data_IF_493777540127
#
_entry.id   IF_493777540127
#
_cell.length_a   1.000
_cell.length_b   1.000
_cell.length_c   1.000
_cell.angle_alpha   90.00
_cell.angle_beta   90.00
_cell.angle_gamma   90.00
#
_symmetry.space_group_name_H-M   'P 1'
#
loop_
_entity.id
_entity.type
_entity.pdbx_description
1 polymer ?
#
# COMPACT_ATOMS: atom_id res chain seq x y z
N UNK A 1 20.26 -8.49 -4.74
CA UNK A 1 19.53 -8.74 -3.59
C UNK A 1 19.89 -9.25 -2.36
N UNK A 2 20.98 -9.47 -1.87
CA UNK A 2 21.75 -10.30 -0.96
C UNK A 2 21.84 -8.61 0.26
N UNK A 3 21.80 -7.47 -0.19
CA UNK A 3 21.88 -6.31 1.13
C UNK A 3 20.19 -5.64 1.53
N UNK A 4 19.58 -6.46 1.14
CA UNK A 4 18.23 -5.73 1.83
C UNK A 4 17.87 -6.99 2.56
N UNK A 5 18.20 -8.24 2.27
CA UNK A 5 18.05 -8.97 3.04
C UNK A 5 18.96 -9.40 4.92
N UNK A 6 20.39 -8.32 4.22
CA UNK A 6 21.35 -8.42 5.07
C UNK A 6 20.41 -7.23 6.03
N UNK A 7 20.04 -6.58 5.70
CA UNK A 7 19.33 -5.27 6.48
C UNK A 7 18.51 -5.82 7.21
N UNK A 8 17.40 -6.52 6.67
CA UNK A 8 16.24 -7.31 7.47
C UNK A 8 16.70 -8.13 8.66
N UNK A 9 17.79 -9.20 8.51
CA UNK A 9 18.44 -10.01 9.18
C UNK A 9 18.56 -9.54 10.75
N UNK A 10 18.90 -8.87 11.02
CA UNK A 10 19.13 -8.18 12.30
C UNK A 10 17.37 -7.72 12.84
N UNK A 11 16.29 -8.21 12.77
CA UNK A 11 15.56 -7.26 13.22
C UNK A 11 14.43 -8.25 13.97
N UNK A 12 14.12 -8.02 14.76
CA UNK A 12 13.57 -9.49 16.07
C UNK A 12 11.87 -9.37 16.18
N UNK A 13 11.82 -8.41 15.39
CA UNK A 13 10.03 -8.14 15.37
C UNK A 13 9.36 -7.83 14.01
N UNK A 14 8.44 -7.59 13.85
CA UNK A 14 7.94 -7.97 12.61
C UNK A 14 8.62 -7.03 11.47
N UNK A 15 8.66 -7.50 10.18
CA UNK A 15 8.90 -6.96 9.33
C UNK A 15 8.35 -6.64 7.86
N UNK A 16 8.39 -5.57 7.60
CA UNK A 16 7.82 -4.69 6.85
C UNK A 16 8.84 -4.35 5.72
N UNK A 17 8.56 -4.27 4.24
CA UNK A 17 9.13 -3.68 3.37
C UNK A 17 7.78 -2.76 2.38
N UNK A 18 8.49 -1.35 2.45
CA UNK A 18 7.83 -0.21 1.77
C UNK A 18 7.88 -0.43 0.06
N UNK A 19 7.22 -0.62 -0.83
CA UNK A 19 7.87 -0.61 -2.02
C UNK A 19 6.66 0.30 -2.83
N UNK A 20 7.34 1.19 -3.78
CA UNK A 20 6.87 2.52 -4.57
C UNK A 20 7.35 2.72 -5.82
N UNK A 21 6.38 3.02 -6.78
CA UNK A 21 7.44 3.46 -8.27
C UNK A 21 7.96 5.09 -7.85
N UNK A 22 7.97 5.73 -7.13
CA UNK A 22 8.54 6.65 -7.03
C UNK A 22 7.60 7.62 -6.61
N UNK A 23 7.93 9.12 -5.43
CA UNK A 23 7.26 9.89 -4.94
C UNK A 23 8.26 11.28 -5.03
N UNK A 24 9.10 11.58 -6.14
CA UNK A 24 9.66 12.54 -6.23
C UNK A 24 9.31 14.19 -6.92
N UNK A 25 8.81 14.74 -6.16
CA UNK A 25 7.98 16.05 -6.33
C UNK A 25 6.39 15.31 -6.58
N UNK A 26 6.19 14.11 -6.08
CA UNK A 26 4.87 14.25 -5.85
C UNK A 26 4.60 13.30 -7.44
N UNK A 27 5.79 12.95 -7.79
CA UNK A 27 5.66 11.99 -9.60
C UNK A 27 6.13 10.45 -9.26
N UNK A 28 5.58 9.83 -9.97
CA UNK A 28 5.79 8.15 -10.21
C UNK A 28 7.33 8.65 -11.28
N UNK A 29 8.04 8.26 -10.78
CA UNK A 29 9.79 8.09 -11.88
C UNK A 29 9.77 6.52 -12.95
N UNK A 30 9.34 5.43 -12.17
CA UNK A 30 9.61 4.39 -12.20
C UNK A 30 8.40 3.85 -13.17
N UNK A 31 8.12 3.02 -14.07
CA UNK A 31 7.70 2.27 -14.77
C UNK A 31 7.33 1.11 -14.76
N UNK A 32 6.57 0.37 -14.63
CA UNK A 32 6.66 -1.15 -14.85
C UNK A 32 5.26 -1.50 -13.75
N UNK A 33 4.89 -3.07 -13.48
CA UNK A 33 3.97 -3.50 -13.19
C UNK A 33 4.31 -4.78 -11.83
N UNK A 34 3.72 -4.77 -11.22
CA UNK A 34 3.83 -5.08 -9.97
C UNK A 34 4.03 -6.60 -9.97
N UNK A 35 3.30 -7.43 -11.15
CA UNK A 35 3.02 -9.02 -11.55
C UNK A 35 4.78 -9.15 -11.79
N UNK A 36 5.52 -7.77 -12.63
CA UNK A 36 7.31 -8.13 -13.21
C UNK A 36 8.04 -8.70 -11.85
N UNK A 37 7.50 -8.06 -10.62
CA UNK A 37 8.20 -7.66 -9.26
C UNK A 37 7.94 -9.36 -8.36
N UNK A 38 6.95 -9.87 -8.98
CA UNK A 38 6.23 -10.92 -8.17
C UNK A 38 7.34 -12.09 -7.86
N UNK A 39 8.65 -12.49 -8.38
CA UNK A 39 9.71 -13.41 -8.20
C UNK A 39 10.53 -12.83 -7.06
N UNK A 40 10.66 -11.58 -7.38
CA UNK A 40 11.40 -10.80 -6.45
C UNK A 40 10.59 -10.74 -5.07
N UNK A 41 9.69 -10.34 -5.17
CA UNK A 41 8.49 -10.33 -3.80
C UNK A 41 8.55 -11.32 -3.12
N UNK A 42 8.47 -12.49 -3.97
CA UNK A 42 8.31 -14.18 -2.96
C UNK A 42 9.45 -14.50 -2.76
N UNK A 43 11.12 -13.62 -3.07
CA UNK A 43 12.05 -13.91 -2.48
C UNK A 43 12.21 -13.04 -1.02
N UNK A 44 11.49 -12.25 -0.32
CA UNK A 44 11.64 -11.08 0.33
C UNK A 44 11.24 -11.76 2.27
N UNK A 45 12.35 -11.97 2.79
CA UNK A 45 12.14 -12.60 4.39
C UNK A 45 11.66 -11.78 4.67
N UNK A 46 9.63 -11.73 4.76
CA UNK A 46 9.31 -10.00 5.06
C UNK A 46 7.92 -10.61 5.59
N UNK A 47 7.21 -9.96 6.92
CA UNK A 47 6.34 -10.50 7.13
C UNK A 47 4.57 -9.27 6.34
N UNK A 48 5.07 -8.36 5.85
CA UNK A 48 4.17 -7.59 4.42
C UNK A 48 4.90 -6.91 4.11
N UNK A 49 4.33 -6.83 3.14
CA UNK A 49 4.85 -5.53 2.24
C UNK A 49 4.02 -4.06 2.44
N UNK A 50 4.23 -3.24 2.18
CA UNK A 50 3.54 -1.74 2.28
C UNK A 50 3.68 -1.25 0.79
N UNK A 51 2.51 -1.35 -0.08
CA UNK A 51 2.74 -1.16 -1.47
C UNK A 51 1.39 -0.09 -1.89
N UNK A 52 1.77 0.84 -3.34
CA UNK A 52 1.50 1.96 -3.26
C UNK A 52 -0.09 1.28 -4.49
N UNK A 53 -1.40 1.91 -4.02
CA UNK A 53 -2.40 1.27 -5.47
C UNK A 53 -3.15 2.31 -5.88
N UNK A 54 -3.28 3.27 -4.74
CA UNK A 54 -4.47 4.58 -5.01
C UNK A 54 -4.12 5.22 -6.03
N UNK A 55 -3.09 5.75 -6.40
CA UNK A 55 -2.28 6.29 -7.68
C UNK A 55 -2.22 5.58 -8.90
N UNK A 56 -1.73 4.56 -8.71
CA UNK A 56 -1.82 3.71 -9.93
C UNK A 56 -3.03 2.65 -9.80
N UNK A 57 -4.09 2.88 -9.89
CA UNK A 57 -5.28 1.65 -9.81
C UNK A 57 -5.32 0.25 -9.12
N UNK A 58 -6.12 -0.27 -9.27
CA UNK A 58 -6.09 -1.79 -8.58
C UNK A 58 -6.35 -2.89 -9.40
N UNK A 59 -6.01 -3.13 -10.75
CA UNK A 59 -5.89 -3.55 -12.10
C UNK A 59 -5.04 -4.83 -11.80
N UNK A 60 -4.10 -4.71 -10.71
CA UNK A 60 -2.93 -5.89 -10.52
C UNK A 60 -2.87 -6.67 -9.24
N UNK A 61 -4.05 -5.97 -8.53
CA UNK A 61 -4.30 -6.60 -6.84
C UNK A 61 -4.40 -8.27 -7.56
N UNK A 62 -4.68 -8.76 -8.80
CA UNK A 62 -4.98 -10.15 -8.49
C UNK A 62 -3.28 -10.76 -8.40
N UNK A 63 -2.57 -10.27 -9.20
CA UNK A 63 -0.71 -10.95 -9.43
C UNK A 63 -0.49 -11.36 -8.13
N UNK A 64 -0.65 -10.59 -7.00
CA UNK A 64 -0.89 -10.93 -5.44
C UNK A 64 -1.23 -11.93 -4.95
N UNK A 65 -1.96 -12.56 -5.71
CA UNK A 65 -2.80 -13.77 -5.35
C UNK A 65 -1.62 -15.26 -5.61
N UNK A 66 -0.53 -14.43 -5.97
CA UNK A 66 0.77 -15.49 -6.52
C UNK A 66 1.70 -15.31 -5.31
N UNK A 67 1.88 -14.24 -4.44
CA UNK A 67 2.37 -14.29 -3.53
C UNK A 67 2.41 -15.12 -2.10
N UNK A 68 3.54 -15.08 -1.52
CA UNK A 68 3.53 -16.54 -0.51
C UNK A 68 2.41 -16.06 0.46
N UNK A 69 1.40 -17.18 0.82
CA UNK A 69 0.33 -16.95 1.99
C UNK A 69 0.59 -16.06 3.46
N UNK A 70 1.90 -16.66 3.91
CA UNK A 70 2.41 -15.89 4.63
C UNK A 70 2.28 -14.44 4.68
N UNK A 71 2.77 -13.90 3.54
CA UNK A 71 3.58 -12.81 3.49
C UNK A 71 1.77 -11.84 3.50
N UNK A 72 1.92 -11.10 4.23
CA UNK A 72 0.70 -9.97 4.52
C UNK A 72 0.90 -8.88 3.40
N UNK A 73 -0.29 -8.03 3.22
CA UNK A 73 -0.30 -6.59 2.64
C UNK A 73 -0.97 -5.49 3.62
N UNK A 74 0.01 -4.49 2.77
CA UNK A 74 -0.66 -3.27 3.55
C UNK A 74 -0.67 -2.38 1.97
N UNK A 75 -2.10 -2.26 2.12
CA UNK A 75 -2.85 -1.53 0.62
C UNK A 75 -2.64 0.09 0.97
N UNK A 76 -2.31 0.49 0.19
CA UNK A 76 -2.34 1.78 -0.44
C UNK A 76 -3.92 2.85 -0.88
N UNK A 77 -4.55 3.11 -0.55
CA UNK A 77 -5.96 3.68 -0.52
C UNK A 77 -5.73 5.36 -0.79
N UNK A 78 -5.03 5.96 -0.13
CA UNK A 78 -5.16 7.21 -0.11
C UNK A 78 -3.93 7.69 -1.50
N UNK A 79 -4.09 8.59 -2.38
CA UNK A 79 -3.77 8.87 -3.28
C UNK A 79 -2.79 10.28 -2.66
N UNK A 80 -1.62 10.13 -2.33
CA UNK A 80 -0.48 11.37 -2.00
C UNK A 80 0.55 12.37 -3.34
N UNK A 81 0.06 12.18 -4.11
CA UNK A 81 0.11 13.05 -5.14
C UNK A 81 -0.57 13.98 -5.81
N UNK A 82 -1.76 13.90 -5.08
CA UNK A 82 -3.01 14.97 -5.73
C UNK A 82 -3.05 15.57 -4.03
N UNK A 83 -3.60 17.05 -4.40
CA UNK A 83 -4.18 17.62 -3.31
C UNK A 83 -5.29 17.22 -2.73
N UNK A 84 -6.13 16.71 -4.04
CA UNK A 84 -7.56 16.06 -3.29
C UNK A 84 -7.42 15.54 -2.48
N UNK A 85 -8.54 15.51 -1.89
CA UNK A 85 -8.85 14.94 -0.52
C UNK A 85 -9.92 13.98 -0.64
N UNK A 86 -9.63 12.17 -0.80
CA UNK A 86 -10.75 11.71 -1.31
C UNK A 86 -11.44 11.59 0.00
N UNK A 87 -13.22 10.92 -0.64
CA UNK A 87 -14.31 10.99 0.48
C UNK A 87 -13.81 9.62 1.11
N UNK A 88 -14.58 9.44 2.29
CA UNK A 88 -14.70 8.08 3.03
C UNK A 88 -14.91 6.88 2.46
N UNK A 89 -16.36 7.39 1.88
CA UNK A 89 -17.22 6.49 0.57
C UNK A 89 -15.56 5.65 -0.75
N UNK A 90 -15.20 6.46 -1.10
CA UNK A 90 -14.15 6.51 -1.70
C UNK A 90 -12.74 5.26 -1.55
N UNK A 91 -12.59 5.95 -0.44
CA UNK A 91 -11.10 5.01 0.43
C UNK A 91 -12.15 3.78 0.75
N UNK A 92 -13.59 3.27 1.45
CA UNK A 92 -14.34 2.29 1.76
C UNK A 92 -14.32 1.55 0.55
N UNK A 93 -14.84 2.08 -0.77
CA UNK A 93 -14.39 1.08 -2.07
C UNK A 93 -13.26 0.57 -2.46
N UNK A 94 -11.98 1.31 -2.39
CA UNK A 94 -10.44 0.70 -2.34
C UNK A 94 -10.48 -0.33 -1.54
N UNK A 95 -10.60 -0.24 -0.21
CA UNK A 95 -11.01 -1.16 0.75
C UNK A 95 -11.41 -2.53 0.25
N UNK A 96 -12.59 -2.29 0.09
CA UNK A 96 -13.85 -3.54 -0.47
C UNK A 96 -13.08 -3.90 -1.40
N UNK A 97 -12.52 -3.41 -2.97
CA UNK A 97 -11.99 -4.02 -3.71
C UNK A 97 -11.12 -5.00 -3.36
N UNK A 98 -9.91 -4.10 -2.65
CA UNK A 98 -8.86 -5.13 -2.18
C UNK A 98 -9.00 -6.50 -1.37
N UNK A 99 -9.65 -6.23 -0.44
CA UNK A 99 -10.94 -7.47 -0.19
C UNK A 99 -11.26 -8.52 -0.71
N UNK A 100 -12.37 -7.79 -1.54
CA UNK A 100 -12.90 -9.04 -2.64
C UNK A 100 -11.90 -9.96 -3.83
N UNK A 101 -10.41 -9.09 -3.98
CA UNK A 101 -9.56 -10.13 -4.75
C UNK A 101 -9.18 -10.54 -4.39
N UNK A 102 -8.16 -10.19 -2.64
CA UNK A 102 -7.36 -10.83 -2.07
C UNK A 102 -8.01 -11.38 -0.96
N UNK A 103 -8.91 -11.48 -0.39
CA UNK A 103 -9.16 -11.78 1.20
C UNK A 103 -8.89 -11.03 1.89
N UNK A 104 -9.66 -10.79 3.03
CA UNK A 104 -9.29 -9.93 4.37
C UNK A 104 -8.33 -10.17 4.91
N UNK A 105 -8.10 -11.89 5.00
CA UNK A 105 -6.89 -12.37 5.48
C UNK A 105 -5.31 -12.12 5.13
N UNK A 106 -5.55 -11.49 4.28
CA UNK A 106 -4.22 -11.18 3.18
C UNK A 106 -3.93 -9.43 3.75
N UNK A 107 -4.97 -8.98 3.57
CA UNK A 107 -4.57 -7.29 4.13
C UNK A 107 -4.54 -7.10 5.46
N UNK A 108 -3.15 -6.61 5.98
CA UNK A 108 -3.16 -6.64 7.58
C UNK A 108 -3.23 -4.92 7.74
N UNK A 109 -2.57 -3.74 6.89
CA UNK A 109 -2.88 -2.98 6.35
C UNK A 109 -3.72 -1.81 5.57
N UNK A 110 -4.45 -0.79 5.96
CA UNK A 110 -4.26 0.76 5.00
C UNK A 110 -3.85 1.28 5.26
N UNK A 111 -3.07 1.95 4.64
CA UNK A 111 -2.03 3.36 4.47
C UNK A 111 -2.29 4.21 2.97
N UNK A 112 -1.84 5.48 3.44
CA UNK A 112 -1.62 6.17 2.23
C UNK A 112 -0.41 5.78 1.29
N UNK A 113 0.07 5.81 -0.29
CA UNK A 113 0.34 5.49 -1.27
C UNK A 113 1.87 5.43 -0.61
N UNK A 114 2.07 6.34 -0.04
CA UNK A 114 3.54 6.59 0.28
C UNK A 114 3.43 8.06 1.02
N UNK A 115 4.63 8.04 2.11
CA UNK A 115 4.17 9.29 2.88
C UNK A 115 4.31 10.91 2.39
N UNK A 116 3.43 11.61 3.26
CA UNK A 116 2.61 12.87 2.97
C UNK A 116 4.14 13.96 2.91
N UNK A 117 5.26 13.49 2.79
CA UNK A 117 6.07 14.87 2.53
C UNK A 117 6.30 15.97 1.50
N UNK A 118 5.74 15.71 0.11
CA UNK A 118 5.17 16.57 -0.74
C UNK A 118 3.56 17.72 -0.56
N UNK A 119 2.82 17.47 -0.13
CA UNK A 119 1.91 17.84 0.56
C UNK A 119 1.76 18.89 1.60
N UNK A 120 0.95 20.36 1.38
CA UNK A 120 0.98 20.75 2.63
C UNK A 120 0.25 20.63 3.88
N UNK A 121 0.73 20.72 5.00
CA UNK A 121 0.17 20.24 6.16
C UNK A 121 -1.21 19.77 6.36
N UNK A 122 -1.41 20.68 5.70
CA UNK A 122 -3.56 21.18 5.84
C UNK A 122 -4.25 20.57 4.90
N UNK A 123 -3.63 19.66 4.16
CA UNK A 123 -3.78 18.58 3.15
C UNK A 123 -3.67 16.57 3.87
N UNK A 124 -2.41 17.14 4.01
CA UNK A 124 -1.94 15.90 5.01
C UNK A 124 -3.01 15.30 5.96
N UNK A 125 -3.21 16.34 6.67
CA UNK A 125 -4.00 16.30 8.01
C UNK A 125 -5.51 15.55 7.58
N UNK A 126 -6.32 16.42 6.42
CA UNK A 126 -7.44 15.91 6.03
C UNK A 126 -7.09 14.58 5.24
N UNK A 127 -6.34 14.13 4.78
CA UNK A 127 -6.02 12.59 4.12
C UNK A 127 -6.20 12.07 4.92
N UNK A 128 -5.36 11.94 6.10
CA UNK A 128 -5.27 11.29 7.50
C UNK A 128 -6.72 11.35 7.84
N UNK A 129 -7.72 12.19 8.04
CA UNK A 129 -9.07 11.94 8.47
C UNK A 129 -9.75 11.19 7.70
N UNK A 130 -9.72 11.45 6.64
CA UNK A 130 -10.43 10.76 5.45
C UNK A 130 -9.93 8.97 4.98
N UNK A 131 -8.66 8.72 5.78
CA UNK A 131 -8.40 7.51 5.77
C UNK A 131 -8.85 6.75 6.95
N UNK A 132 -9.26 7.01 8.30
CA UNK A 132 -9.70 6.84 8.88
C UNK A 132 -11.07 6.63 9.06
N UNK A 133 -12.16 7.48 7.98
CA UNK A 133 -13.26 7.86 8.54
C UNK A 133 -14.16 6.50 7.23
N UNK A 134 -12.85 6.17 6.09
CA UNK A 134 -13.52 5.37 4.94
C UNK A 134 -12.90 3.63 5.23
N UNK A 135 -12.04 3.99 6.46
CA UNK A 135 -11.63 2.45 7.13
C UNK A 135 -12.52 2.01 7.83
N UNK A 136 -13.67 3.20 8.85
CA UNK A 136 -14.40 2.88 9.63
C UNK A 136 -16.39 2.88 8.86
N UNK A 137 -16.03 3.34 7.68
CA UNK A 137 -17.21 3.21 6.95
C UNK A 137 -16.93 1.86 6.12
N UNK A 138 -16.07 1.69 6.24
CA UNK A 138 -16.13 0.01 5.45
C UNK A 138 -16.50 -0.79 6.27
N UNK A 139 -15.73 -0.81 7.95
CA UNK A 139 -16.08 -1.85 8.79
C UNK A 139 -17.27 -1.27 9.77
N UNK A 140 -18.31 -0.36 8.85
CA UNK A 140 -19.57 0.04 9.52
C UNK A 140 -19.92 0.22 11.08
N UNK A 141 -18.14 0.96 11.19
CA UNK A 141 -18.33 2.20 12.76
C UNK A 141 -18.60 3.33 12.36
#
# INVERSE_FOLDING_TARGET
MYKRQHALSGIRGEKSLHLCFGNYGGQSIQKGYWKDLMPFLNKLDVDHLVLEFARRGYDELDAFKELRPETKLGVGVVDIKDNEVESADVIAKRIENAVNVLGMERIKWVHPDCGFWMLPRSVADRKMAALVAGRDAYLGR
#
